data_IF_909598785854
#
_entry.id   IF_909598785854
#
_cell.length_a   1.000
_cell.length_b   1.000
_cell.length_c   1.000
_cell.angle_alpha   90.00
_cell.angle_beta   90.00
_cell.angle_gamma   90.00
#
_symmetry.space_group_name_H-M   'P 1'
#
loop_
_entity.id
_entity.type
_entity.pdbx_description
1 polymer ?
#
# COMPACT_ATOMS: atom_id res chain seq x y z
N UNK A 1 0.42 -8.55 4.23
CA UNK A 1 1.60 -9.28 3.69
C UNK A 1 1.21 -11.17 4.15
N UNK A 2 2.07 -11.41 3.35
CA UNK A 2 1.89 -12.89 3.11
C UNK A 2 3.02 -13.86 4.04
N UNK A 3 3.23 -14.99 4.77
CA UNK A 3 3.89 -15.62 5.56
C UNK A 3 3.79 -17.23 4.76
N UNK A 4 4.86 -17.60 4.44
CA UNK A 4 4.92 -19.08 4.11
C UNK A 4 5.62 -19.85 4.82
N UNK A 5 5.06 -20.84 5.56
CA UNK A 5 5.96 -22.20 6.74
C UNK A 5 5.89 -23.69 6.21
N UNK A 6 6.68 -24.16 6.23
CA UNK A 6 6.73 -25.84 6.09
C UNK A 6 6.20 -26.24 7.64
N UNK A 7 5.31 -27.50 7.27
CA UNK A 7 4.95 -28.01 8.82
C UNK A 7 5.54 -27.95 9.85
N UNK A 8 6.51 -28.05 9.82
CA UNK A 8 8.22 -28.12 11.14
C UNK A 8 8.37 -26.69 11.14
N UNK A 9 8.45 -25.92 10.57
CA UNK A 9 8.20 -24.67 11.17
C UNK A 9 7.06 -23.81 12.12
N UNK A 10 5.98 -24.59 12.20
CA UNK A 10 4.87 -24.19 12.58
C UNK A 10 5.12 -24.88 14.07
N UNK A 11 4.79 -24.23 15.34
CA UNK A 11 4.04 -25.09 16.78
C UNK A 11 3.42 -25.54 16.68
N UNK A 12 2.97 -27.04 16.86
CA UNK A 12 1.96 -28.14 16.87
C UNK A 12 0.53 -27.25 17.30
N UNK A 13 1.03 -26.64 18.18
CA UNK A 13 -0.50 -25.84 18.74
C UNK A 13 -0.93 -24.81 17.99
N UNK A 14 -0.10 -24.35 17.59
CA UNK A 14 -0.75 -23.51 16.14
C UNK A 14 -1.19 -24.13 15.06
N UNK A 15 -0.24 -25.36 14.44
CA UNK A 15 -0.98 -26.05 13.69
C UNK A 15 -2.52 -26.35 13.61
N UNK A 16 -3.11 -26.65 15.35
CA UNK A 16 -4.39 -27.26 15.82
C UNK A 16 -5.07 -25.87 15.38
N UNK A 17 -4.80 -24.95 16.05
CA UNK A 17 -5.74 -23.50 16.28
C UNK A 17 -6.11 -23.11 14.25
N UNK A 18 -5.11 -23.43 13.40
CA UNK A 18 -5.08 -23.13 11.74
C UNK A 18 -6.61 -24.37 11.29
N UNK A 19 -6.08 -25.66 11.72
CA UNK A 19 -7.06 -26.54 11.17
C UNK A 19 -8.73 -26.62 12.01
N UNK A 20 -8.72 -26.04 13.23
CA UNK A 20 -9.90 -25.31 13.70
C UNK A 20 -10.25 -24.02 13.81
N UNK A 21 -9.73 -23.25 12.52
CA UNK A 21 -10.02 -22.13 12.05
C UNK A 21 -10.40 -20.87 12.95
N UNK A 22 -9.70 -21.43 13.98
CA UNK A 22 -9.48 -20.44 15.55
C UNK A 22 -8.53 -19.04 15.51
N UNK A 23 -7.69 -19.31 14.72
CA UNK A 23 -6.69 -18.22 14.68
C UNK A 23 -6.85 -17.30 13.89
N UNK A 24 -7.87 -17.21 13.21
CA UNK A 24 -8.93 -15.35 12.46
C UNK A 24 -8.85 -14.42 13.49
N UNK A 25 -8.81 -13.28 13.36
CA UNK A 25 -8.91 -12.14 13.75
C UNK A 25 -8.23 -12.05 15.03
N UNK A 26 -6.99 -12.90 15.35
CA UNK A 26 -6.01 -12.90 16.31
C UNK A 26 -5.12 -11.96 16.08
N UNK A 27 -4.50 -11.13 17.17
CA UNK A 27 -3.32 -10.57 17.25
C UNK A 27 -2.35 -11.15 17.02
N UNK A 28 -1.54 -10.98 16.28
CA UNK A 28 0.22 -11.58 15.77
C UNK A 28 0.91 -10.24 16.14
N UNK A 29 2.31 -10.63 16.71
CA UNK A 29 3.43 -10.10 16.59
C UNK A 29 4.09 -11.00 15.40
N UNK A 30 5.00 -9.93 14.75
CA UNK A 30 5.70 -9.75 13.79
C UNK A 30 7.28 -9.93 14.26
N UNK A 31 8.31 -10.43 14.59
CA UNK A 31 9.37 -10.44 14.85
C UNK A 31 10.48 -10.66 13.69
N UNK A 32 11.47 -9.99 13.82
CA UNK A 32 12.91 -10.10 13.00
C UNK A 32 13.66 -11.60 13.67
N UNK A 33 14.04 -12.24 13.33
CA UNK A 33 14.82 -13.36 14.04
C UNK A 33 15.97 -13.72 12.99
N UNK A 34 17.12 -13.52 13.52
CA UNK A 34 18.53 -13.99 13.13
C UNK A 34 19.66 -14.43 14.07
N UNK A 35 19.93 -15.57 13.73
CA UNK A 35 21.00 -16.67 14.62
C UNK A 35 20.23 -17.44 16.15
N UNK A 36 19.67 -17.56 15.72
CA UNK A 36 18.64 -18.57 16.40
C UNK A 36 19.34 -19.54 17.76
N UNK A 37 19.86 -19.91 17.16
CA UNK A 37 21.32 -21.12 17.22
C UNK A 37 22.69 -20.25 17.99
N UNK A 38 22.91 -19.59 17.71
CA UNK A 38 24.23 -18.73 18.09
C UNK A 38 24.38 -17.98 19.50
N UNK A 39 24.75 -18.59 20.49
CA UNK A 39 25.32 -18.11 22.15
C UNK A 39 25.42 -16.54 22.11
N UNK A 40 26.10 -15.89 20.60
CA UNK A 40 26.74 -14.45 21.20
C UNK A 40 25.99 -13.80 20.04
N UNK A 41 25.43 -14.28 18.80
CA UNK A 41 24.81 -13.53 18.37
C UNK A 41 23.24 -13.43 17.73
N UNK A 42 22.26 -14.41 18.51
CA UNK A 42 21.02 -14.26 18.46
C UNK A 42 20.85 -13.14 18.07
N UNK A 43 19.73 -12.74 17.36
CA UNK A 43 18.82 -11.30 17.12
C UNK A 43 17.21 -11.76 17.11
N UNK A 44 16.69 -11.19 17.75
CA UNK A 44 15.65 -11.41 18.17
C UNK A 44 14.45 -9.70 18.28
N UNK A 45 14.04 -9.35 17.51
CA UNK A 45 13.37 -7.93 17.31
C UNK A 45 11.89 -8.03 16.78
N UNK A 46 11.10 -7.34 17.76
CA UNK A 46 9.52 -7.40 17.39
C UNK A 46 9.62 -5.79 16.67
N UNK A 47 9.09 -6.22 15.25
CA UNK A 47 8.59 -5.10 14.31
C UNK A 47 7.77 -4.62 14.15
N UNK A 48 6.02 -5.28 13.95
CA UNK A 48 5.01 -4.82 13.95
C UNK A 48 3.89 -6.02 14.45
N UNK A 49 2.78 -5.46 14.62
CA UNK A 49 1.68 -5.82 15.23
C UNK A 49 0.63 -6.10 13.90
N UNK A 50 -0.10 -7.18 13.56
CA UNK A 50 -0.61 -7.82 12.54
C UNK A 50 -2.19 -8.30 13.11
N UNK A 51 -3.20 -8.71 12.21
CA UNK A 51 -4.25 -9.38 12.44
C UNK A 51 -4.30 -10.48 11.62
N UNK A 52 -4.29 -11.41 12.07
CA UNK A 52 -4.32 -12.90 11.24
C UNK A 52 -5.66 -12.50 10.47
N UNK A 53 -5.92 -12.64 8.82
CA UNK A 53 -6.82 -12.54 8.08
C UNK A 53 -7.94 -13.54 7.80
N UNK A 54 -6.44 -14.61 7.17
CA UNK A 54 -6.36 -15.89 6.46
C UNK A 54 -5.21 -16.77 6.76
N UNK A 55 -5.63 -17.92 7.38
CA UNK A 55 -5.04 -18.86 7.26
C UNK A 55 -4.89 -20.37 7.04
N UNK A 56 -4.18 -20.98 6.28
CA UNK A 56 -5.10 -22.36 5.68
C UNK A 56 -3.80 -22.84 5.49
N UNK A 57 -3.73 -24.66 5.71
CA UNK A 57 -2.58 -25.51 5.91
C UNK A 57 -3.20 -26.53 4.29
N UNK A 58 -1.77 -25.99 3.40
CA UNK A 58 -1.91 -27.06 2.14
C UNK A 58 -1.10 -27.59 1.85
N UNK A 59 -1.37 -28.94 1.75
CA UNK A 59 -0.64 -30.20 2.24
C UNK A 59 0.40 -29.87 3.46
N UNK A 60 1.78 -29.37 3.13
CA UNK A 60 2.87 -29.41 4.51
C UNK A 60 2.67 -28.37 4.53
N UNK A 61 2.47 -27.08 3.90
CA UNK A 61 2.39 -25.55 4.05
C UNK A 61 1.39 -25.01 4.45
N UNK A 62 1.71 -23.63 5.29
CA UNK A 62 0.79 -23.39 6.33
C UNK A 62 1.15 -21.78 5.75
N UNK A 63 -0.04 -21.15 4.88
CA UNK A 63 -0.11 -19.94 4.64
C UNK A 63 -0.92 -18.81 5.31
N UNK A 64 -0.03 -17.57 5.79
CA UNK A 64 -1.00 -16.75 6.95
C UNK A 64 -0.68 -15.29 5.95
N UNK A 65 -2.06 -14.95 5.88
CA UNK A 65 -2.38 -13.74 5.75
C UNK A 65 -2.62 -12.55 6.78
N UNK A 66 -1.92 -11.65 6.40
CA UNK A 66 -2.30 -10.92 7.80
C UNK A 66 -2.03 -9.20 7.16
N UNK A 67 -2.85 -9.02 8.00
CA UNK A 67 -3.30 -7.53 7.89
C UNK A 67 -2.72 -6.66 8.40
N UNK A 68 -1.49 -5.72 8.23
CA UNK A 68 -0.66 -4.73 9.47
C UNK A 68 -1.46 -3.65 10.23
N UNK A 69 -1.40 -4.07 11.60
CA UNK A 69 -1.96 -2.64 12.04
C UNK A 69 -0.99 -1.63 12.84
N UNK A 70 -0.23 -1.81 13.25
CA UNK A 70 0.75 -1.02 13.80
C UNK A 70 2.36 -1.09 14.40
N UNK A 71 3.52 -0.39 14.08
CA UNK A 71 4.54 -0.95 14.83
C UNK A 71 4.41 -1.14 15.87
N UNK A 72 5.50 -1.78 16.31
CA UNK A 72 5.76 -1.76 17.67
C UNK A 72 6.36 -0.48 18.69
N UNK A 73 6.45 0.03 19.82
CA UNK A 73 7.03 1.15 20.12
C UNK A 73 8.12 0.31 21.26
N UNK A 74 9.80 0.40 20.58
CA UNK A 74 10.81 -0.59 21.30
C UNK A 74 11.60 0.39 22.00
N UNK A 75 11.27 1.72 22.29
CA UNK A 75 12.12 2.72 23.17
C UNK A 75 12.33 1.96 24.67
N UNK A 76 11.87 0.91 25.44
CA UNK A 76 12.22 0.24 26.44
C UNK A 76 13.75 -0.47 25.98
N UNK A 77 13.73 -0.86 24.47
CA UNK A 77 14.48 -1.24 23.99
C UNK A 77 16.05 -1.34 23.64
N UNK A 78 16.78 -1.52 24.19
CA UNK A 78 18.50 -1.18 23.75
C UNK A 78 18.59 -0.63 21.92
N UNK A 79 20.02 0.50 21.99
CA UNK A 79 20.91 0.62 20.68
C UNK A 79 22.06 0.19 20.87
N UNK A 80 22.17 -0.65 21.46
CA UNK A 80 23.20 -1.46 21.94
C UNK A 80 22.72 -2.83 21.07
N UNK A 81 23.50 -3.03 20.15
CA UNK A 81 23.74 -4.55 19.37
C UNK A 81 23.76 -6.28 20.48
N UNK A 82 24.82 -5.53 21.34
CA UNK A 82 25.01 -6.58 22.04
C UNK A 82 23.91 -7.44 23.58
N UNK A 83 23.63 -5.57 23.89
CA UNK A 83 22.58 -5.96 25.05
C UNK A 83 21.20 -6.45 24.30
N UNK A 84 20.98 -6.10 22.76
CA UNK A 84 19.77 -6.49 22.10
C UNK A 84 20.11 -8.51 22.12
N UNK A 85 21.22 -8.60 21.69
CA UNK A 85 21.61 -10.06 21.91
C UNK A 85 21.48 -11.01 22.68
N UNK A 86 22.11 -10.30 24.09
CA UNK A 86 21.69 -10.79 25.01
C UNK A 86 20.54 -10.92 25.72
N UNK A 87 19.21 -10.17 25.54
CA UNK A 87 18.28 -10.15 26.04
C UNK A 87 17.36 -11.42 25.01
N UNK A 88 17.82 -11.28 23.68
CA UNK A 88 17.16 -11.99 22.82
C UNK A 88 17.36 -13.62 22.77
N UNK A 89 18.80 -13.71 23.40
CA UNK A 89 19.28 -15.17 23.95
C UNK A 89 18.34 -15.39 24.59
N UNK A 90 18.08 -15.04 25.96
CA UNK A 90 17.07 -15.15 27.46
C UNK A 90 15.32 -15.40 26.34
N UNK A 91 14.66 -14.44 25.74
CA UNK A 91 14.05 -14.44 25.10
C UNK A 91 13.54 -16.25 24.29
N UNK A 92 14.83 -16.32 23.53
CA UNK A 92 14.70 -17.69 22.33
C UNK A 92 14.92 -18.85 23.46
N UNK A 93 15.61 -18.71 24.48
CA UNK A 93 15.92 -19.91 25.20
C UNK A 93 14.02 -19.94 26.21
N UNK A 94 13.18 -19.16 26.10
CA UNK A 94 12.26 -19.17 26.71
C UNK A 94 11.05 -19.85 25.77
N UNK A 95 11.21 -19.12 24.92
CA UNK A 95 10.86 -20.00 23.24
C UNK A 95 11.05 -21.59 23.39
N UNK A 96 11.97 -21.82 23.36
CA UNK A 96 12.53 -23.19 23.11
C UNK A 96 12.16 -23.96 24.51
N UNK A 97 12.58 -23.53 25.27
CA UNK A 97 11.48 -24.45 27.15
C UNK A 97 10.29 -24.67 26.49
N UNK A 98 9.40 -23.52 26.36
CA UNK A 98 8.20 -23.35 26.31
C UNK A 98 7.50 -24.82 25.04
N UNK A 99 8.46 -24.57 23.88
CA UNK A 99 7.64 -25.35 23.03
C UNK A 99 8.66 -26.80 22.85
N UNK A 100 9.63 -26.89 23.28
CA UNK A 100 10.93 -28.28 23.17
C UNK A 100 11.44 -27.68 21.96
N UNK A 101 11.21 -26.84 20.88
CA UNK A 101 12.10 -26.60 20.17
C UNK A 101 11.80 -25.59 19.49
N UNK A 102 12.91 -24.89 18.47
CA UNK A 102 12.24 -23.06 18.34
C UNK A 102 11.56 -23.01 17.25
N UNK A 103 10.94 -22.82 17.26
CA UNK A 103 9.27 -22.65 16.13
C UNK A 103 9.44 -20.93 15.43
N UNK A 104 9.47 -20.48 14.47
CA UNK A 104 9.67 -19.81 13.66
C UNK A 104 7.84 -19.04 13.95
N UNK A 105 7.05 -20.00 13.40
CA UNK A 105 5.82 -19.43 13.71
C UNK A 105 4.88 -20.37 14.54
N UNK A 106 4.97 -19.50 16.28
CA UNK A 106 4.44 -19.93 17.39
C UNK A 106 2.96 -19.05 18.14
N UNK A 107 2.81 -20.09 18.62
CA UNK A 107 1.46 -19.19 19.81
C UNK A 107 2.00 -18.83 21.43
N UNK A 108 3.21 -19.53 21.71
CA UNK A 108 3.66 -19.53 23.65
C UNK A 108 5.18 -18.84 23.67
N UNK A 109 5.17 -17.04 23.54
CA UNK A 109 6.81 -16.65 23.46
C UNK A 109 6.36 -15.78 24.60
N UNK A 110 7.67 -15.08 25.37
CA UNK A 110 7.65 -14.43 25.96
C UNK A 110 6.97 -13.40 26.04
N UNK A 111 6.65 -12.36 26.75
CA UNK A 111 6.22 -11.01 26.82
C UNK A 111 7.30 -10.16 26.70
N UNK A 112 6.92 -9.51 25.28
CA UNK A 112 7.68 -8.35 24.70
C UNK A 112 7.16 -7.14 25.58
N UNK A 113 8.38 -6.00 25.88
CA UNK A 113 8.16 -4.60 26.63
C UNK A 113 7.51 -4.00 25.10
N UNK A 114 6.68 -4.15 24.82
CA UNK A 114 6.14 -3.43 23.44
C UNK A 114 5.18 -2.79 23.61
N UNK A 115 4.87 -1.18 23.23
CA UNK A 115 3.89 -0.65 22.75
C UNK A 115 3.10 -0.79 21.62
N UNK A 116 2.29 0.12 21.67
CA UNK A 116 1.16 0.11 20.10
C UNK A 116 0.92 1.03 19.78
N UNK A 117 0.99 2.26 20.99
CA UNK A 117 0.32 3.65 21.09
C UNK A 117 1.36 4.77 20.61
N UNK A 118 1.03 5.76 19.54
CA UNK A 118 2.05 6.05 19.12
C UNK A 118 1.82 6.49 17.63
N UNK A 119 2.95 7.77 17.46
CA UNK A 119 3.12 8.46 15.67
C UNK A 119 3.57 7.16 14.95
N UNK A 120 2.83 6.42 14.23
CA UNK A 120 3.46 5.48 13.69
C UNK A 120 5.04 5.44 12.44
N UNK A 121 5.08 7.16 12.38
CA UNK A 121 6.52 7.67 11.74
C UNK A 121 7.55 7.10 12.71
N UNK A 122 7.63 7.67 13.68
CA UNK A 122 8.05 7.84 14.87
C UNK A 122 8.46 6.21 15.32
N UNK A 123 7.36 5.37 15.34
CA UNK A 123 7.35 3.61 15.67
C UNK A 123 8.12 2.96 14.66
N UNK A 124 7.96 3.58 13.49
CA UNK A 124 8.62 2.57 12.07
C UNK A 124 10.51 3.40 12.18
N UNK A 125 10.37 4.64 12.64
CA UNK A 125 11.62 4.74 12.64
C UNK A 125 12.81 4.30 13.60
N UNK A 126 12.28 4.27 14.49
CA UNK A 126 12.81 3.53 16.06
C UNK A 126 13.21 1.60 15.40
N UNK A 127 11.88 1.12 14.84
CA UNK A 127 12.53 -0.49 14.85
C UNK A 127 13.63 -0.39 13.68
N UNK A 128 13.55 0.65 12.52
CA UNK A 128 14.28 0.52 11.43
C UNK A 128 15.91 0.60 11.88
N UNK A 129 15.70 1.76 12.67
CA UNK A 129 17.49 2.16 13.68
C UNK A 129 17.49 0.86 14.10
N UNK A 130 16.77 -0.15 15.06
CA UNK A 130 17.68 -1.29 15.61
C UNK A 130 17.72 -1.98 14.70
N UNK A 131 16.94 -2.54 13.92
CA UNK A 131 17.21 -3.44 12.37
C UNK A 131 18.32 -3.08 12.31
N UNK A 132 18.43 -1.92 11.90
CA UNK A 132 19.95 -1.45 11.29
C UNK A 132 21.39 -1.94 11.91
N UNK A 133 20.80 -2.15 13.18
CA UNK A 133 22.27 -2.56 14.12
C UNK A 133 22.80 -4.07 13.52
N UNK A 134 21.88 -4.49 12.94
CA UNK A 134 22.21 -6.52 12.81
C UNK A 134 23.29 -6.14 11.12
N UNK A 135 23.94 -6.57 11.27
CA UNK A 135 24.77 -6.69 9.77
C UNK A 135 24.37 -6.89 8.68
N UNK A 136 23.41 -7.68 8.54
CA UNK A 136 22.24 -8.00 6.95
C UNK A 136 21.82 -6.84 6.91
N UNK A 137 21.16 -6.04 7.52
CA UNK A 137 20.56 -4.82 7.25
C UNK A 137 21.27 -3.26 7.68
N UNK A 138 22.94 -3.43 7.68
CA UNK A 138 23.30 -2.12 8.08
C UNK A 138 23.37 -1.11 6.99
N UNK A 139 23.74 -1.89 5.52
CA UNK A 139 23.80 -1.14 4.45
C UNK A 139 22.55 -1.29 3.64
N UNK A 140 21.45 -1.95 3.95
CA UNK A 140 19.96 -1.09 3.52
C UNK A 140 19.06 -0.18 3.95
N UNK A 141 18.32 0.07 2.51
CA UNK A 141 17.39 0.91 3.01
C UNK A 141 16.03 0.55 3.10
N UNK A 142 15.29 1.32 4.47
CA UNK A 142 14.39 0.63 4.85
C UNK A 142 13.27 1.67 4.32
N UNK A 143 11.83 0.84 3.51
CA UNK A 143 11.12 1.59 3.18
C UNK A 143 9.45 1.95 3.42
N UNK A 144 9.37 2.71 3.79
CA UNK A 144 7.37 2.63 4.46
C UNK A 144 6.50 3.37 3.61
N UNK A 145 5.54 2.58 3.38
CA UNK A 145 4.68 3.02 2.45
C UNK A 145 3.26 3.74 3.17
N UNK A 146 2.81 4.69 3.35
CA UNK A 146 1.63 4.72 4.56
C UNK A 146 0.52 4.97 3.54
N UNK A 147 -1.00 4.98 4.49
CA UNK A 147 -2.23 4.89 3.49
C UNK A 147 -2.45 6.15 2.94
N UNK A 148 -2.63 5.84 1.41
CA UNK A 148 -3.18 6.99 0.34
C UNK A 148 -4.08 7.82 0.79
N UNK A 149 -3.94 9.71 -0.04
CA UNK A 149 -4.48 10.02 1.16
C UNK A 149 -5.42 11.18 0.18
N UNK A 150 -7.03 11.68 0.11
CA UNK A 150 -7.77 12.13 -0.64
C UNK A 150 -6.97 13.71 -0.72
N UNK A 151 -6.93 14.33 -1.89
CA UNK A 151 -5.91 15.44 -2.25
C UNK A 151 -7.14 16.61 -1.74
N UNK A 152 -7.89 16.67 -1.62
CA UNK A 152 -9.20 17.82 -1.18
C UNK A 152 -9.75 17.40 -0.02
N UNK A 153 -9.76 16.24 0.30
CA UNK A 153 -10.25 15.56 1.93
C UNK A 153 -9.19 15.18 3.14
N UNK A 154 -9.62 15.41 4.21
CA UNK A 154 -8.48 14.72 5.02
C UNK A 154 -8.53 13.34 5.09
N UNK A 155 -9.56 12.95 4.13
CA UNK A 155 -10.01 11.04 4.45
C UNK A 155 -9.08 10.37 3.82
N UNK A 156 -8.27 9.34 4.43
CA UNK A 156 -7.52 8.57 3.87
C UNK A 156 -8.36 7.12 3.14
N UNK A 157 -7.75 6.47 1.89
CA UNK A 157 -7.90 5.53 1.17
C UNK A 157 -7.35 4.77 2.04
N UNK A 158 -8.65 3.30 2.42
CA UNK A 158 -8.29 2.55 2.98
C UNK A 158 -8.13 1.00 2.22
N UNK A 159 -6.95 0.61 2.35
CA UNK A 159 -6.97 -0.60 1.69
C UNK A 159 -7.92 -1.85 1.65
N UNK A 160 -8.68 -2.36 0.73
CA UNK A 160 -9.15 -3.33 1.64
C UNK A 160 -8.54 -4.99 2.00
N UNK A 161 -9.74 -5.74 2.55
CA UNK A 161 -9.17 -7.25 3.31
C UNK A 161 -7.92 -7.69 2.37
N UNK A 162 -8.41 -7.42 1.30
CA UNK A 162 -7.45 -8.35 0.29
C UNK A 162 -6.01 -7.86 -0.01
N UNK A 163 -6.12 -6.26 0.52
CA UNK A 163 -4.43 -5.85 0.04
C UNK A 163 -4.56 -4.71 -0.88
N UNK A 164 -5.88 -4.68 -1.39
CA UNK A 164 -6.44 -3.89 -2.67
C UNK A 164 -6.79 -2.34 -2.16
N UNK A 165 -6.27 -1.18 -2.89
CA UNK A 165 -6.46 0.16 -2.95
C UNK A 165 -8.12 -0.01 -3.98
N UNK A 166 -9.04 0.92 -3.53
CA UNK A 166 -10.16 1.09 -4.26
C UNK A 166 -9.64 2.97 -4.54
N UNK A 167 -10.04 3.50 -5.46
CA UNK A 167 -10.04 4.54 -6.20
C UNK A 167 -11.35 5.00 -6.60
N UNK A 168 -11.88 6.20 -7.09
CA UNK A 168 -12.76 6.22 -8.25
C UNK A 168 -11.91 7.00 -9.49
N UNK A 169 -12.75 7.16 -10.45
CA UNK A 169 -12.38 7.43 -11.91
C UNK A 169 -12.48 8.77 -11.41
N UNK A 170 -11.22 9.49 -12.28
CA UNK A 170 -10.39 10.61 -11.99
C UNK A 170 -10.70 11.46 -10.34
N UNK A 171 -10.19 10.58 -9.62
CA UNK A 171 -10.31 10.83 -8.13
C UNK A 171 -8.61 10.60 -7.78
N UNK A 172 -7.86 11.70 -7.50
CA UNK A 172 -6.34 11.54 -7.60
C UNK A 172 -6.09 10.83 -5.99
N UNK A 173 -5.34 10.75 -6.11
CA UNK A 173 -4.80 10.14 -4.58
C UNK A 173 -3.36 10.13 -4.56
N UNK A 174 -2.70 10.71 -3.21
CA UNK A 174 -1.33 11.23 -2.54
C UNK A 174 -0.79 9.86 -1.93
N UNK A 175 -0.06 9.41 -2.57
CA UNK A 175 0.56 8.29 -1.58
C UNK A 175 2.05 8.25 -0.76
N UNK A 176 2.11 8.90 0.51
CA UNK A 176 3.15 9.08 1.07
C UNK A 176 4.07 8.08 1.26
N UNK A 177 4.93 8.20 1.05
CA UNK A 177 6.71 6.99 1.13
C UNK A 177 7.36 7.73 1.80
N UNK A 178 8.11 7.30 2.83
CA UNK A 178 9.37 7.55 4.00
C UNK A 178 10.06 6.47 3.80
N UNK A 179 11.11 6.81 3.14
CA UNK A 179 12.64 5.82 4.10
C UNK A 179 13.74 6.14 4.89
N UNK A 180 14.26 5.01 4.77
CA UNK A 180 15.81 5.29 5.98
C UNK A 180 16.49 4.07 6.20
N UNK A 181 17.99 4.85 5.90
CA UNK A 181 19.36 4.29 5.61
C UNK A 181 19.96 4.28 6.99
N UNK A 182 20.62 3.55 7.71
CA UNK A 182 22.18 3.71 8.81
C UNK A 182 23.04 4.74 8.52
N UNK A 183 23.38 4.13 7.13
CA UNK A 183 24.51 4.67 6.57
C UNK A 183 24.21 5.05 5.01
N UNK A 184 24.12 6.15 4.68
CA UNK A 184 23.88 7.14 3.21
C UNK A 184 25.76 6.89 2.41
N UNK A 185 25.26 6.55 1.10
CA UNK A 185 26.54 6.68 0.81
C UNK A 185 26.04 6.80 -0.77
N UNK A 186 26.78 7.79 -1.49
CA UNK A 186 26.64 8.94 -2.47
C UNK A 186 26.66 8.11 -4.06
N UNK A 187 27.42 6.70 -3.92
CA UNK A 187 27.47 6.32 -5.25
C UNK A 187 27.09 4.92 -4.57
N UNK A 188 26.44 3.69 -5.08
CA UNK A 188 25.35 3.90 -6.24
C UNK A 188 24.61 4.90 -6.22
N UNK A 189 24.01 5.94 -7.29
CA UNK A 189 23.03 6.44 -6.75
C UNK A 189 21.21 5.47 -6.52
N UNK A 190 20.76 5.81 -4.98
CA UNK A 190 19.75 5.28 -5.10
C UNK A 190 18.86 6.07 -5.32
N UNK A 191 17.56 5.64 -6.28
CA UNK A 191 16.40 6.15 -6.66
C UNK A 191 14.85 5.73 -6.04
N UNK A 192 14.33 6.20 -5.37
CA UNK A 192 12.94 5.80 -4.86
C UNK A 192 11.98 5.82 -6.23
N UNK A 193 11.45 4.81 -7.04
CA UNK A 193 11.03 4.81 -7.96
C UNK A 193 9.09 4.58 -7.75
N UNK A 194 7.83 5.32 -8.46
CA UNK A 194 7.30 4.45 -8.54
C UNK A 194 6.77 3.90 -9.81
N UNK A 195 5.64 2.53 -10.03
CA UNK A 195 5.49 2.84 -11.38
C UNK A 195 4.24 2.08 -11.72
N UNK A 196 3.66 1.90 -12.64
CA UNK A 196 2.46 1.68 -12.64
C UNK A 196 2.22 0.84 -14.21
N UNK A 197 0.95 -0.10 -14.32
CA UNK A 197 0.56 -0.34 -15.67
C UNK A 197 0.74 0.65 -16.88
N UNK A 198 0.42 2.09 -16.31
CA UNK A 198 0.26 3.01 -17.22
C UNK A 198 -1.55 3.55 -18.16
N UNK A 199 -2.32 1.68 -18.23
CA UNK A 199 -3.58 1.74 -19.02
C UNK A 199 -4.40 3.01 -17.93
N UNK A 200 -4.83 2.09 -16.81
CA UNK A 200 -6.08 2.95 -16.04
C UNK A 200 -5.47 4.37 -14.68
N UNK A 201 -4.30 4.19 -14.47
CA UNK A 201 -3.71 5.09 -13.70
C UNK A 201 -2.55 5.00 -14.50
N UNK A 202 -2.61 6.54 -13.84
CA UNK A 202 -0.75 7.44 -14.01
C UNK A 202 -0.06 8.05 -13.02
N UNK A 203 1.11 8.42 -12.74
CA UNK A 203 1.40 9.41 -12.12
C UNK A 203 1.58 10.78 -12.23
N UNK A 204 1.10 11.33 -11.69
CA UNK A 204 0.80 12.81 -11.75
C UNK A 204 1.94 13.10 -11.67
N UNK A 205 2.52 12.98 -10.54
CA UNK A 205 3.77 13.64 -10.05
C UNK A 205 5.49 13.06 -10.74
N UNK A 206 6.52 13.51 -10.64
CA UNK A 206 7.37 12.67 -10.43
C UNK A 206 7.51 11.25 -10.54
N UNK A 207 7.85 10.49 -11.12
CA UNK A 207 7.92 9.38 -11.15
C UNK A 207 9.05 8.38 -10.04
N UNK A 208 10.40 9.44 -10.08
CA UNK A 208 11.22 8.71 -9.21
C UNK A 208 11.63 10.12 -8.66
N UNK A 209 12.52 9.88 -7.15
CA UNK A 209 13.20 10.67 -6.67
C UNK A 209 14.16 10.54 -6.28
N UNK A 210 15.46 11.13 -6.20
CA UNK A 210 16.62 10.70 -6.31
C UNK A 210 16.71 10.94 -5.08
N UNK A 211 17.80 9.78 -3.62
CA UNK A 211 17.61 9.62 -2.65
C UNK A 211 18.89 9.95 -2.08
N UNK A 212 18.91 11.34 -2.01
CA UNK A 212 20.38 12.43 -1.27
C UNK A 212 20.60 11.94 -0.18
N UNK A 213 19.69 11.83 0.61
CA UNK A 213 19.91 11.27 2.25
C UNK A 213 19.61 10.55 2.86
N UNK A 214 20.01 10.38 4.59
CA UNK A 214 19.60 9.22 4.89
C UNK A 214 18.10 8.57 5.51
N UNK A 215 16.99 9.65 5.40
CA UNK A 215 16.33 9.49 5.70
C UNK A 215 15.52 10.78 5.14
N UNK A 216 14.17 10.65 4.10
CA UNK A 216 13.11 11.82 3.74
C UNK A 216 12.19 10.62 3.56
N UNK A 217 10.82 11.53 3.24
CA UNK A 217 10.02 11.23 2.73
C UNK A 217 9.59 12.04 1.46
N UNK A 218 8.75 11.64 0.13
CA UNK A 218 8.03 11.81 -0.71
C UNK A 218 6.93 11.61 -1.08
N UNK A 219 6.24 11.85 -1.84
CA UNK A 219 4.43 11.68 -2.53
C UNK A 219 4.96 11.49 -3.88
N UNK A 220 4.18 10.17 -4.33
CA UNK A 220 3.85 9.85 -5.46
C UNK A 220 2.11 10.01 -5.80
N UNK A 221 2.04 10.78 -6.80
CA UNK A 221 0.40 11.22 -7.19
C UNK A 221 -0.15 9.88 -8.05
N UNK A 222 -1.08 9.20 -7.70
CA UNK A 222 -1.36 8.58 -8.18
C UNK A 222 -2.98 9.17 -9.12
N UNK A 223 -3.35 9.19 -10.41
CA UNK A 223 -4.14 9.71 -11.00
C UNK A 223 -4.75 8.70 -11.82
N UNK A 224 -6.09 8.41 -11.63
CA UNK A 224 -7.08 7.44 -12.37
C UNK A 224 -7.72 8.49 -13.27
N UNK A 225 -7.63 7.22 -14.14
CA UNK A 225 -8.28 7.68 -15.79
C UNK A 225 -9.20 7.42 -15.67
N UNK A 226 -10.29 7.97 -16.47
CA UNK A 226 -11.99 8.18 -16.60
C UNK A 226 -12.04 6.30 -17.60
N UNK A 227 -12.51 5.67 -17.05
CA UNK A 227 -13.24 4.17 -17.38
C UNK A 227 -14.13 3.98 -17.29
N UNK A 228 -14.54 3.50 -19.01
CA UNK A 228 -16.35 2.60 -18.67
C UNK A 228 -16.79 1.39 -17.94
N UNK A 229 -15.47 0.86 -17.25
CA UNK A 229 -15.65 -0.28 -16.49
C UNK A 229 -14.51 -0.16 -15.36
N UNK A 230 -14.88 -1.04 -13.92
CA UNK A 230 -14.41 -1.35 -12.95
C UNK A 230 -12.98 -1.87 -13.48
N UNK A 231 -11.72 -1.39 -13.34
CA UNK A 231 -10.22 -1.83 -13.79
C UNK A 231 -9.47 -2.43 -13.05
N UNK A 232 -8.75 -2.98 -13.07
CA UNK A 232 -7.81 -3.93 -11.98
C UNK A 232 -6.13 -3.18 -12.30
N UNK A 233 -5.62 -2.92 -11.79
CA UNK A 233 -3.98 -2.65 -12.03
C UNK A 233 -3.16 -2.79 -10.70
N UNK A 234 -1.88 -2.17 -10.74
CA UNK A 234 -0.48 -2.29 -10.23
C UNK A 234 -0.34 -0.97 -9.95
N UNK A 235 0.30 -0.86 -8.59
CA UNK A 235 1.45 0.41 -8.63
C UNK A 235 2.67 -0.67 -7.58
N UNK A 236 3.83 -0.40 -8.23
CA UNK A 236 5.03 -0.72 -7.50
C UNK A 236 5.81 0.11 -7.15
N UNK A 237 5.77 0.41 -5.90
CA UNK A 237 7.07 1.45 -5.43
C UNK A 237 8.85 0.79 -5.27
N UNK A 238 9.78 1.23 -5.75
CA UNK A 238 11.23 0.43 -5.94
C UNK A 238 12.07 1.52 -4.98
N UNK A 239 13.24 0.79 -4.36
CA UNK A 239 13.49 1.55 -3.62
C UNK A 239 15.22 0.65 -3.44
N UNK A 240 16.21 1.10 -4.28
CA UNK A 240 17.16 0.81 -4.73
C UNK A 240 18.42 1.25 -5.72
N UNK A 241 19.26 0.88 -6.02
CA UNK A 241 19.81 1.71 -7.30
C UNK A 241 19.40 1.48 -7.97
N UNK A 242 19.73 2.63 -9.21
CA UNK A 242 19.03 2.71 -10.54
C UNK A 242 19.38 1.49 -11.51
N UNK A 243 21.18 1.35 -11.25
CA UNK A 243 22.02 0.52 -11.91
C UNK A 243 21.67 -0.60 -11.27
N UNK A 244 21.63 -1.95 -11.79
CA UNK A 244 21.98 -3.36 -11.67
C UNK A 244 23.09 -3.23 -10.12
N UNK A 245 23.20 -3.12 -9.24
CA UNK A 245 24.37 -3.29 -7.91
C UNK A 245 24.16 -4.11 -7.24
N UNK A 246 25.33 -4.34 -6.40
CA UNK A 246 25.09 -4.83 -5.41
C UNK A 246 24.53 -5.01 -4.07
N UNK A 247 23.67 -3.69 -3.82
CA UNK A 247 22.37 -3.02 -3.27
C UNK A 247 20.98 -3.95 -3.12
N UNK A 248 20.51 -4.31 -2.01
CA UNK A 248 19.46 -5.05 -2.35
C UNK A 248 18.55 -4.04 -2.28
N UNK A 249 17.38 -4.55 -3.57
CA UNK A 249 16.66 -3.82 -4.30
C UNK A 249 15.36 -3.95 -3.19
N UNK A 250 14.28 -2.50 -2.36
CA UNK A 250 12.90 -3.09 -1.51
C UNK A 250 11.92 -2.95 -2.80
N UNK A 251 11.17 -3.59 -2.97
CA UNK A 251 9.89 -3.29 -3.40
C UNK A 251 8.56 -3.80 -2.76
N UNK A 252 7.53 -2.55 -3.21
CA UNK A 252 6.34 -3.04 -2.43
C UNK A 252 5.33 -2.87 -4.07
N UNK A 253 4.86 -4.00 -4.45
CA UNK A 253 3.67 -4.15 -5.12
C UNK A 253 2.33 -4.56 -4.72
N UNK A 254 1.33 -3.22 -4.74
CA UNK A 254 -0.20 -3.44 -4.76
C UNK A 254 -1.21 -3.30 -6.00
N UNK A 255 -2.16 -4.14 -6.20
CA UNK A 255 -3.01 -3.91 -6.60
C UNK A 255 -4.11 -2.96 -6.18
N UNK A 256 -4.81 -2.23 -7.13
CA UNK A 256 -5.50 -1.32 -7.29
C UNK A 256 -6.84 -1.25 -7.95
N UNK A 257 -7.68 -0.76 -7.83
CA UNK A 257 -9.37 -1.16 -8.35
C UNK A 257 -10.08 0.33 -8.81
N UNK A 258 -10.22 0.39 -10.03
CA UNK A 258 -10.48 2.10 -10.13
C UNK A 258 -11.73 1.47 -10.48
N UNK A 259 -12.91 1.98 -10.00
CA UNK A 259 -14.09 2.11 -9.74
C UNK A 259 -14.45 3.33 -10.87
N UNK A 260 -15.53 2.72 -11.44
CA UNK A 260 -15.93 3.91 -12.31
C UNK A 260 -17.42 4.40 -11.75
N UNK A 261 -17.11 6.07 -12.27
CA UNK A 261 -18.22 6.48 -12.03
C UNK A 261 -19.57 6.13 -12.41
N UNK A 262 -20.87 5.50 -11.80
CA UNK A 262 -22.13 5.59 -11.85
C UNK A 262 -22.99 6.56 -12.17
N UNK A 263 -22.16 7.73 -11.38
CA UNK A 263 -22.74 9.52 -10.94
C UNK A 263 -22.82 9.76 -12.39
N UNK A 264 -21.73 10.08 -12.89
CA UNK A 264 -21.09 10.35 -14.22
C UNK A 264 -21.96 9.44 -15.50
N UNK A 265 -22.32 8.43 -15.33
CA UNK A 265 -23.12 7.90 -16.46
C UNK A 265 -24.87 8.27 -16.38
N UNK A 266 -25.09 8.91 -15.15
CA UNK A 266 -26.42 8.91 -14.79
C UNK A 266 -26.81 10.70 -15.47
N UNK A 267 -25.48 11.08 -14.89
CA UNK A 267 -25.62 12.94 -15.26
C UNK A 267 -25.00 12.66 -16.81
N UNK A 268 -24.69 12.12 -17.76
CA UNK A 268 -24.57 12.02 -19.21
C UNK A 268 -26.11 12.13 -19.65
N UNK A 269 -26.83 10.52 -19.24
CA UNK A 269 -28.27 10.27 -19.64
C UNK A 269 -28.78 11.22 -19.43
N UNK A 270 -29.04 12.04 -18.00
CA UNK A 270 -30.08 13.23 -17.68
C UNK A 270 -29.79 14.68 -18.84
N UNK A 271 -28.37 14.84 -19.02
CA UNK A 271 -27.80 16.22 -19.67
C UNK A 271 -28.18 15.70 -21.07
N UNK A 272 -28.28 14.40 -21.89
CA UNK A 272 -28.38 13.65 -23.07
C UNK A 272 -30.06 13.70 -23.08
N UNK A 273 -30.84 13.88 -22.08
CA UNK A 273 -32.55 13.62 -22.10
C UNK A 273 -32.81 14.81 -21.90
N UNK A 274 -32.25 16.09 -21.26
CA UNK A 274 -32.79 17.37 -20.85
C UNK A 274 -32.44 18.27 -22.56
N UNK A 275 -31.25 17.47 -22.94
CA UNK A 275 -30.95 18.30 -24.56
C UNK A 275 -32.00 17.79 -25.87
N UNK A 276 -32.42 16.59 -25.40
CA UNK A 276 -33.24 15.92 -26.53
C UNK A 276 -34.46 16.38 -26.27
N UNK A 277 -35.13 16.32 -25.00
CA UNK A 277 -36.35 17.27 -24.53
C UNK A 277 -36.08 18.85 -25.23
N UNK A 278 -35.26 19.74 -25.12
CA UNK A 278 -35.53 21.04 -25.43
C UNK A 278 -35.20 21.03 -26.91
N UNK A 279 -34.74 19.91 -27.76
CA UNK A 279 -34.39 20.02 -29.37
C UNK A 279 -35.77 19.45 -29.66
N UNK A 280 -36.50 18.66 -29.19
CA UNK A 280 -37.83 18.19 -29.77
C UNK A 280 -39.58 19.02 -29.08
N UNK A 281 -38.62 20.08 -27.86
CA UNK A 281 -39.84 21.13 -27.21
C UNK A 281 -40.49 22.15 -28.82
N UNK A 282 -39.79 22.42 -29.31
CA UNK A 282 -40.39 23.66 -30.58
C UNK A 282 -41.24 22.64 -31.25
N UNK A 283 -41.21 21.03 -31.55
CA UNK A 283 -42.34 20.76 -31.95
C UNK A 283 -43.59 20.02 -31.30
N UNK A 284 -43.33 20.25 -30.10
CA UNK A 284 -44.49 19.94 -29.28
C UNK A 284 -45.47 21.39 -28.66
N UNK A 285 -44.69 22.45 -28.62
CA UNK A 285 -45.58 23.90 -28.46
C UNK A 285 -46.14 24.27 -29.23
N UNK A 286 -46.15 23.79 -30.74
CA UNK A 286 -46.77 23.99 -31.37
C UNK A 286 -46.46 25.61 -32.59
N UNK A 287 -47.28 25.58 -33.23
CA UNK A 287 -46.80 27.11 -34.09
C UNK A 287 -47.47 28.31 -33.10
N UNK A 288 -47.48 28.51 -32.03
CA UNK A 288 -48.33 29.08 -30.83
C UNK A 288 -46.76 30.07 -30.22
N UNK A 289 -45.68 29.31 -30.50
CA UNK A 289 -44.26 29.49 -29.64
C UNK A 289 -43.59 30.53 -30.38
N UNK A 290 -42.85 31.81 -30.27
CA UNK A 290 -42.17 32.45 -31.09
C UNK A 290 -41.03 31.62 -31.95
N UNK A 291 -40.37 32.07 -33.07
CA UNK A 291 -39.96 31.76 -33.76
C UNK A 291 -38.43 31.51 -33.07
N UNK A 292 -38.13 32.87 -32.39
CA UNK A 292 -36.83 33.18 -31.35
C UNK A 292 -36.42 31.86 -30.59
N UNK A 293 -37.77 32.32 -29.48
CA UNK A 293 -38.10 30.48 -28.31
C UNK A 293 -37.43 29.09 -28.86
N UNK A 294 -38.01 29.19 -30.26
CA UNK A 294 -37.70 27.66 -30.76
C UNK A 294 -36.44 27.09 -31.33
N UNK A 295 -35.44 28.55 -31.86
CA UNK A 295 -33.98 28.43 -31.85
C UNK A 295 -33.90 28.53 -30.66
N UNK A 296 -33.91 29.53 -29.63
CA UNK A 296 -32.42 29.12 -28.66
C UNK A 296 -32.81 27.88 -28.02
N UNK A 297 -33.87 27.15 -27.81
CA UNK A 297 -33.96 25.94 -27.01
C UNK A 297 -33.87 24.76 -28.36
N UNK A 298 -33.72 24.67 -29.40
CA UNK A 298 -33.40 23.75 -30.19
C UNK A 298 -31.58 23.90 -30.38
N UNK A 299 -30.65 25.32 -30.08
CA UNK A 299 -29.16 25.79 -29.90
C UNK A 299 -29.11 25.07 -28.63
N UNK A 300 -29.72 25.23 -27.29
CA UNK A 300 -29.28 25.50 -25.97
C UNK A 300 -29.55 23.81 -26.02
N UNK A 301 -30.26 22.55 -26.58
CA UNK A 301 -30.37 21.31 -26.81
C UNK A 301 -29.18 21.01 -27.14
N UNK A 302 -28.69 21.56 -28.34
CA UNK A 302 -27.87 21.10 -29.00
C UNK A 302 -26.58 20.88 -28.26
N UNK A 303 -26.29 22.01 -27.92
CA UNK A 303 -25.12 22.34 -26.94
C UNK A 303 -25.02 20.78 -25.60
N UNK A 304 -26.43 21.01 -24.98
CA UNK A 304 -26.55 19.79 -23.95
C UNK A 304 -26.30 18.48 -24.49
N UNK A 305 -26.44 18.26 -26.06
CA UNK A 305 -26.76 16.72 -26.54
C UNK A 305 -25.09 16.24 -26.99
N UNK A 306 -24.20 17.88 -27.36
CA UNK A 306 -22.88 17.82 -28.03
C UNK A 306 -21.95 17.36 -26.55
N UNK A 307 -21.99 18.21 -25.57
CA UNK A 307 -21.43 17.97 -24.03
C UNK A 307 -21.70 16.49 -23.16
N UNK A 308 -23.03 16.26 -23.71
CA UNK A 308 -23.59 14.63 -22.61
C UNK A 308 -22.82 13.52 -24.36
N UNK A 309 -21.81 13.78 -24.95
CA UNK A 309 -22.12 12.72 -26.18
C UNK A 309 -20.31 12.85 -26.38
N UNK A 310 -19.67 13.69 -25.76
CA UNK A 310 -17.72 13.78 -25.80
C UNK A 310 -17.68 12.71 -24.75
N UNK A 311 -16.70 11.88 -25.80
CA UNK A 311 -15.78 11.01 -24.96
C UNK A 311 -14.59 12.28 -24.26
N UNK A 312 -14.48 12.06 -23.19
CA UNK A 312 -13.34 12.55 -22.64
C UNK A 312 -11.91 12.27 -23.03
N UNK A 313 -11.64 11.79 -24.26
CA UNK A 313 -10.26 11.64 -24.85
C UNK A 313 -9.62 13.48 -25.23
N UNK A 314 -8.88 13.37 -23.98
CA UNK A 314 -8.30 14.98 -23.79
C UNK A 314 -7.66 15.28 -22.66
N UNK A 315 -6.30 14.75 -23.60
CA UNK A 315 -5.03 15.16 -23.15
C UNK A 315 -3.70 14.43 -23.29
N UNK A 316 -3.74 14.26 -25.08
CA UNK A 316 -2.52 14.32 -25.71
C UNK A 316 -2.50 15.79 -26.11
N UNK A 317 -1.41 16.43 -25.92
CA UNK A 317 -0.75 17.00 -26.27
C UNK A 317 0.42 16.30 -27.29
N UNK A 318 0.19 15.95 -27.86
CA UNK A 318 1.69 15.65 -29.07
C UNK A 318 2.64 16.97 -29.10
N UNK A 319 3.73 17.58 -28.55
CA UNK A 319 4.50 18.42 -29.16
C UNK A 319 5.43 17.27 -29.33
N UNK A 320 5.76 16.84 -30.75
CA UNK A 320 6.21 16.44 -31.33
C UNK A 320 7.45 17.53 -31.62
N UNK A 321 8.74 17.45 -31.44
CA UNK A 321 10.14 18.06 -32.29
C UNK A 321 10.47 19.18 -32.01
N UNK A 322 11.70 19.81 -31.17
CA UNK A 322 12.41 20.14 -31.78
C UNK A 322 13.80 18.91 -30.71
#
# INVERSE_FOLDING_TARGET
MQFRYEAQYVAPSLQQKVANGTIIQQRALIGFVADAESPTDAYLLPVRVAEIVAAECVAEVFLFKLRVTDHVDLDDYSLSRAEIATESRKAIDKIKEGNGVYYPALLKFPTFPIRTSGDQAQLWISVARRLALHPYFEKTYFMRVDQPVHLTSAHEFTFGSEGRLSLGDLQPARLPVSFYAQHYVEAPKIALTCETDGRFLRISSDASHDVALRYDSTEFWLQPDASSFDALTHVTIRLGPEDNGAIPVTSVTFPVIIKHSRVRLVSRVIISALGAFLVAAPAILGLHSSLALRIVLAVAGSAALSTGSLPLSGGHADTGSA
#
